data_IF_344272664571
#
_entry.id   IF_344272664571
#
_cell.length_a   1.000
_cell.length_b   1.000
_cell.length_c   1.000
_cell.angle_alpha   90.00
_cell.angle_beta   90.00
_cell.angle_gamma   90.00
#
_symmetry.space_group_name_H-M   'P 1'
#
loop_
_entity.id
_entity.type
_entity.pdbx_description
1 polymer ?
#
# COMPACT_ATOMS: atom_id res chain seq x y z
N UNK A 1 16.31 -9.74 3.94
CA UNK A 1 15.84 -8.15 4.58
C UNK A 1 14.72 -7.89 3.72
N UNK A 2 13.51 -7.47 4.63
CA UNK A 2 12.14 -7.45 3.55
C UNK A 2 12.53 -5.87 2.98
N UNK A 3 11.84 -5.68 1.45
CA UNK A 3 11.89 -4.59 0.74
C UNK A 3 11.27 -3.27 1.38
N UNK A 4 10.11 -3.92 1.74
CA UNK A 4 9.31 -2.78 2.91
C UNK A 4 9.44 -3.34 4.08
N UNK A 5 9.83 -2.88 5.20
CA UNK A 5 9.72 -3.23 6.76
C UNK A 5 8.76 -2.21 7.50
N UNK A 6 8.15 -1.86 6.69
CA UNK A 6 7.16 -0.76 7.32
C UNK A 6 6.05 -0.74 6.50
N UNK A 7 6.04 -1.84 5.60
CA UNK A 7 4.30 -1.83 4.95
C UNK A 7 3.54 -2.35 6.02
N UNK A 8 2.05 -1.64 5.73
CA UNK A 8 1.47 -2.21 6.56
C UNK A 8 -0.14 -2.67 5.70
N UNK A 9 -0.25 -3.81 5.99
CA UNK A 9 -1.24 -4.88 5.26
C UNK A 9 -2.86 -3.78 5.41
N UNK A 10 -3.61 -3.13 4.68
CA UNK A 10 -4.56 -2.57 4.90
C UNK A 10 -6.13 -3.43 4.64
N UNK A 11 -5.99 -4.25 3.26
CA UNK A 11 -7.09 -4.85 2.54
C UNK A 11 -6.65 -5.94 2.18
N UNK A 12 -7.42 -7.86 2.57
CA UNK A 12 -7.21 -8.78 1.61
C UNK A 12 -8.82 -8.97 1.43
N UNK A 13 -8.63 -9.27 0.04
CA UNK A 13 -10.19 -9.26 -0.53
C UNK A 13 -9.50 -10.38 -2.08
N UNK A 14 -10.00 -11.29 -1.79
CA UNK A 14 -10.09 -11.97 -3.23
C UNK A 14 -8.66 -12.04 -3.86
N UNK A 15 -7.94 -12.61 -3.04
CA UNK A 15 -6.77 -13.18 -3.23
C UNK A 15 -5.79 -11.50 -3.59
N UNK A 16 -6.35 -10.53 -3.54
CA UNK A 16 -5.49 -8.92 -3.37
C UNK A 16 -5.27 -8.56 -2.55
N UNK A 17 -3.83 -8.19 -2.09
CA UNK A 17 -3.28 -7.43 -0.90
C UNK A 17 -2.84 -6.10 -1.27
N UNK A 18 -3.81 -5.61 -0.29
CA UNK A 18 -3.06 -4.11 -0.72
C UNK A 18 -2.41 -3.54 0.85
N UNK A 19 -1.28 -2.95 0.54
CA UNK A 19 -0.19 -2.44 1.51
C UNK A 19 -0.04 -0.96 1.47
N UNK A 20 -0.03 -0.58 2.25
CA UNK A 20 0.00 1.00 2.25
C UNK A 20 1.70 1.26 2.96
N UNK A 21 2.44 2.07 2.13
CA UNK A 21 3.52 2.05 2.47
C UNK A 21 4.08 3.57 2.66
N UNK A 22 5.61 4.06 3.42
CA UNK A 22 5.79 5.00 3.63
C UNK A 22 5.88 5.72 2.13
N UNK A 23 5.22 7.60 2.44
CA UNK A 23 5.72 8.16 1.29
C UNK A 23 7.07 8.28 1.17
N UNK A 24 8.30 8.09 2.07
CA UNK A 24 9.79 7.94 1.73
C UNK A 24 10.29 6.97 0.45
N UNK A 25 8.94 5.49 0.29
CA UNK A 25 9.79 4.72 -0.53
C UNK A 25 9.68 5.31 -2.00
N UNK A 26 11.11 5.24 -2.85
CA UNK A 26 10.59 5.41 -4.42
C UNK A 26 9.80 4.77 -4.99
N UNK A 27 9.23 5.09 -5.95
CA UNK A 27 8.59 4.36 -6.93
C UNK A 27 9.00 3.28 -7.39
N UNK A 28 10.07 3.48 -8.18
CA UNK A 28 11.25 2.81 -8.65
C UNK A 28 12.03 1.36 -7.64
N UNK A 29 11.66 1.68 -6.26
CA UNK A 29 12.03 0.38 -5.39
C UNK A 29 10.61 -0.70 -5.39
N UNK A 30 9.26 -0.12 -5.52
CA UNK A 30 8.30 -0.43 -5.22
C UNK A 30 8.04 -1.44 -6.87
N UNK A 31 8.38 -0.77 -7.89
CA UNK A 31 8.70 -1.40 -9.22
C UNK A 31 9.20 -2.40 -9.92
N UNK A 32 10.24 -2.06 -9.18
CA UNK A 32 11.88 -3.60 -9.07
C UNK A 32 11.61 -4.43 -7.98
N UNK A 33 10.63 -4.26 -7.18
CA UNK A 33 10.49 -5.47 -6.09
C UNK A 33 9.21 -6.20 -6.00
N UNK A 34 8.33 -5.54 -6.98
CA UNK A 34 7.06 -6.64 -7.08
C UNK A 34 7.15 -6.91 -8.64
N UNK A 35 7.85 -6.49 -9.43
CA UNK A 35 8.10 -7.00 -11.11
C UNK A 35 8.61 -8.36 -10.49
N UNK A 36 10.30 -8.23 -9.74
CA UNK A 36 10.98 -9.19 -9.37
C UNK A 36 9.73 -10.26 -8.82
N UNK A 37 8.73 -10.39 -7.77
CA UNK A 37 7.47 -11.17 -7.53
C UNK A 37 6.93 -12.01 -8.53
N UNK A 38 6.61 -10.92 -9.46
CA UNK A 38 6.03 -11.25 -10.69
C UNK A 38 6.39 -12.43 -11.61
N UNK A 39 7.85 -11.88 -11.99
CA UNK A 39 8.91 -12.69 -12.39
C UNK A 39 8.88 -14.19 -12.13
N UNK A 40 9.04 -14.35 -10.41
CA UNK A 40 8.84 -15.24 -9.48
C UNK A 40 7.63 -16.15 -9.73
N UNK A 41 6.46 -15.56 -10.52
CA UNK A 41 5.05 -16.11 -10.55
C UNK A 41 4.54 -16.21 -9.01
N UNK A 42 5.27 -15.52 -8.42
CA UNK A 42 4.28 -15.67 -7.14
C UNK A 42 3.06 -14.21 -6.85
N UNK A 43 3.21 -13.15 -7.86
CA UNK A 43 2.57 -12.51 -8.04
C UNK A 43 1.92 -12.47 -9.50
N UNK A 44 0.77 -12.31 -9.74
CA UNK A 44 0.08 -12.74 -11.39
C UNK A 44 -0.40 -11.35 -11.67
N UNK A 45 -0.30 -10.01 -11.06
CA UNK A 45 -0.67 -8.56 -11.57
C UNK A 45 -0.81 -7.60 -10.60
N UNK A 46 -0.29 -6.51 -10.30
CA UNK A 46 -0.22 -5.75 -9.80
C UNK A 46 -0.21 -3.96 -9.83
N UNK A 47 -0.56 -3.33 -9.19
CA UNK A 47 -0.87 -1.54 -9.42
C UNK A 47 -0.38 -1.01 -8.19
N UNK A 48 0.42 -0.01 -8.04
CA UNK A 48 0.67 1.10 -7.59
C UNK A 48 -0.12 2.53 -7.48
N UNK A 49 -0.46 2.51 -6.35
CA UNK A 49 -1.71 4.01 -6.26
C UNK A 49 -1.14 4.93 -5.49
N UNK A 50 -0.82 6.33 -5.65
CA UNK A 50 -0.62 7.23 -4.49
C UNK A 50 -2.04 7.60 -3.92
N UNK A 51 -2.17 7.50 -2.28
CA UNK A 51 -3.31 8.34 -2.01
C UNK A 51 -3.28 9.71 -2.07
N UNK A 52 -4.27 9.95 -2.77
CA UNK A 52 -4.83 11.97 -3.54
C UNK A 52 -5.09 12.35 -1.70
N UNK A 53 -4.67 13.97 -2.10
CA UNK A 53 -5.85 14.57 -1.12
C UNK A 53 -7.13 14.56 -0.61
N UNK A 54 -8.03 13.81 -1.46
CA UNK A 54 -9.44 13.60 -1.31
C UNK A 54 -9.10 12.29 0.20
N UNK A 55 -8.27 11.39 -0.47
CA UNK A 55 -8.33 9.93 0.50
C UNK A 55 -7.73 10.54 1.68
N UNK A 56 -6.27 11.21 1.53
CA UNK A 56 -5.94 12.02 2.95
C UNK A 56 -6.83 12.39 3.98
N UNK A 57 -7.40 13.14 3.22
CA UNK A 57 -8.88 14.24 3.92
C UNK A 57 -9.83 12.97 4.27
N UNK A 58 -10.23 12.35 3.74
CA UNK A 58 -11.04 10.95 3.79
C UNK A 58 -10.52 10.67 5.50
N UNK A 59 -9.46 10.00 5.44
CA UNK A 59 -9.22 9.18 6.55
C UNK A 59 -9.09 10.01 7.50
N UNK A 60 -8.22 11.62 7.52
CA UNK A 60 -8.20 12.37 8.59
C UNK A 60 -9.65 13.12 9.43
N UNK A 61 -11.28 12.82 8.34
CA UNK A 61 -12.73 13.02 8.91
C UNK A 61 -12.45 11.59 9.93
N UNK A 62 -12.26 10.53 9.07
CA UNK A 62 -12.82 9.12 9.99
C UNK A 62 -11.74 8.89 11.29
N UNK A 63 -10.40 9.08 11.64
CA UNK A 63 -9.84 9.79 12.47
C UNK A 63 -10.70 10.73 13.43
N UNK A 64 -11.02 11.50 13.12
CA UNK A 64 -11.50 12.68 14.11
C UNK A 64 -13.35 12.58 14.70
N UNK A 65 -13.61 11.13 14.19
CA UNK A 65 -15.51 10.77 14.33
C UNK A 65 -15.09 9.30 15.63
N UNK A 66 -13.62 8.82 15.06
CA UNK A 66 -13.40 7.99 16.41
C UNK A 66 -12.92 8.37 17.25
N UNK A 67 -12.85 9.73 17.83
CA UNK A 67 -12.43 10.51 19.27
C UNK A 67 -13.69 11.12 19.88
N UNK A 68 -14.46 11.03 19.17
CA UNK A 68 -15.96 11.63 20.26
C UNK A 68 -16.86 10.36 20.45
N UNK A 69 -16.28 9.31 21.06
CA UNK A 69 -17.70 8.44 21.33
C UNK A 69 -16.91 8.07 23.13
#
# INVERSE_FOLDING_TARGET
MSAFPDAVLCENHAAVLQYQLKQTVRLRTIFESVQRLKDNGLVLDYSVNQTTLDQVFINFAKNQSEMAT
#
